data_IF_726178680332
#
_entry.id   IF_726178680332
#
_cell.length_a   1.000
_cell.length_b   1.000
_cell.length_c   1.000
_cell.angle_alpha   90.00
_cell.angle_beta   90.00
_cell.angle_gamma   90.00
#
_symmetry.space_group_name_H-M   'P 1'
#
loop_
_entity.id
_entity.type
_entity.pdbx_description
1 polymer ?
#
# COMPACT_ATOMS: atom_id res chain seq x y z
N UNK A 1 -28.39 -23.37 -48.84
CA UNK A 1 -27.77 -22.42 -48.64
C UNK A 1 -28.12 -21.06 -47.72
N UNK A 2 -28.01 -21.50 -46.28
CA UNK A 2 -28.99 -20.21 -45.56
C UNK A 2 -27.96 -18.63 -46.03
N UNK A 3 -29.05 -17.59 -46.67
CA UNK A 3 -28.35 -16.32 -47.17
C UNK A 3 -28.29 -16.17 -45.53
N UNK A 4 -27.19 -15.34 -44.86
CA UNK A 4 -27.10 -14.59 -43.84
C UNK A 4 -27.74 -13.42 -44.54
N UNK A 5 -28.65 -12.63 -43.80
CA UNK A 5 -29.54 -11.39 -43.56
C UNK A 5 -28.62 -10.57 -42.99
N UNK A 6 -27.37 -10.17 -43.31
CA UNK A 6 -26.97 -9.09 -42.85
C UNK A 6 -27.24 -7.81 -43.36
N UNK A 7 -27.21 -6.37 -42.88
CA UNK A 7 -27.61 -5.09 -42.44
C UNK A 7 -29.01 -5.42 -42.31
N UNK A 8 -29.69 -3.89 -42.86
CA UNK A 8 -31.33 -3.51 -42.33
C UNK A 8 -32.22 -4.54 -41.97
N UNK A 9 -32.12 -4.97 -43.19
CA UNK A 9 -32.89 -6.98 -42.68
C UNK A 9 -33.05 -7.63 -41.79
N UNK A 10 -31.46 -7.39 -41.08
CA UNK A 10 -31.45 -8.28 -40.50
C UNK A 10 -32.23 -8.13 -38.58
N UNK A 11 -32.98 -9.09 -38.16
CA UNK A 11 -33.44 -9.18 -36.64
C UNK A 11 -32.21 -8.19 -35.89
N UNK A 12 -31.04 -8.37 -36.33
CA UNK A 12 -30.33 -7.98 -34.63
C UNK A 12 -29.66 -7.10 -35.41
N UNK A 13 -30.27 -5.69 -36.53
CA UNK A 13 -29.57 -4.56 -37.06
C UNK A 13 -30.09 -2.96 -35.61
N UNK A 14 -29.03 -2.86 -35.76
CA UNK A 14 -29.15 -1.69 -34.66
C UNK A 14 -29.08 -0.52 -35.24
N UNK A 15 -29.61 0.00 -36.32
CA UNK A 15 -29.79 1.41 -36.59
C UNK A 15 -28.63 1.72 -37.65
N UNK A 16 -27.32 1.58 -37.66
CA UNK A 16 -26.52 1.73 -38.73
C UNK A 16 -25.40 2.77 -37.69
N UNK A 17 -24.35 3.38 -38.55
CA UNK A 17 -23.75 4.22 -38.03
C UNK A 17 -24.07 5.81 -37.60
N UNK A 18 -24.06 6.29 -36.89
CA UNK A 18 -24.30 7.93 -35.72
C UNK A 18 -23.35 8.71 -36.35
N UNK A 19 -24.06 9.72 -36.70
CA UNK A 19 -23.43 10.42 -37.41
C UNK A 19 -22.76 11.75 -36.12
N UNK A 20 -21.74 12.36 -35.74
CA UNK A 20 -21.62 13.05 -34.80
C UNK A 20 -20.59 14.06 -35.06
N UNK A 21 -20.94 15.32 -34.55
CA UNK A 21 -19.39 16.72 -35.10
C UNK A 21 -18.72 16.89 -33.80
N UNK A 22 -17.34 16.48 -34.12
CA UNK A 22 -16.01 16.58 -33.08
C UNK A 22 -16.09 17.63 -32.31
N UNK A 23 -15.86 17.85 -31.54
CA UNK A 23 -15.62 18.84 -30.28
C UNK A 23 -14.66 19.84 -30.55
N UNK A 24 -13.99 19.26 -31.51
CA UNK A 24 -12.37 20.12 -31.71
C UNK A 24 -12.29 20.66 -33.11
N UNK A 25 -12.59 19.68 -34.18
CA UNK A 25 -12.17 20.56 -35.74
C UNK A 25 -13.64 20.93 -36.16
N UNK A 26 -14.76 20.53 -35.44
CA UNK A 26 -16.21 20.95 -36.11
C UNK A 26 -16.59 20.00 -36.99
N UNK A 27 -16.20 18.94 -37.52
CA UNK A 27 -15.97 18.19 -38.84
C UNK A 27 -16.99 17.04 -38.59
N UNK A 28 -18.31 16.98 -39.29
CA UNK A 28 -18.97 15.89 -39.57
C UNK A 28 -18.38 14.11 -39.48
N UNK A 29 -18.29 13.43 -39.09
CA UNK A 29 -18.04 11.68 -38.58
C UNK A 29 -19.06 11.37 -38.49
N UNK A 30 -18.82 9.63 -38.98
CA UNK A 30 -19.77 8.65 -38.58
C UNK A 30 -19.22 7.66 -37.30
N UNK A 31 -19.81 7.11 -36.36
CA UNK A 31 -19.42 6.59 -35.37
C UNK A 31 -20.24 5.22 -35.21
N UNK A 32 -19.92 3.92 -34.77
CA UNK A 32 -20.24 2.96 -35.01
C UNK A 32 -21.39 2.71 -34.29
N UNK A 33 -22.80 2.26 -34.16
CA UNK A 33 -23.92 2.05 -32.94
C UNK A 33 -22.78 1.66 -31.95
N UNK A 34 -22.75 0.46 -31.93
CA UNK A 34 -21.86 -0.82 -30.66
C UNK A 34 -21.09 0.52 -29.57
N UNK A 35 -19.63 1.58 -30.88
CA UNK A 35 -19.08 2.41 -29.60
C UNK A 35 -19.33 3.75 -29.39
N UNK A 36 -21.19 3.81 -30.06
CA UNK A 36 -21.64 5.29 -29.45
C UNK A 36 -22.32 4.64 -27.98
N UNK A 37 -22.68 3.54 -28.41
CA UNK A 37 -23.76 2.96 -26.91
C UNK A 37 -22.86 2.76 -25.87
N UNK A 38 -21.82 2.41 -26.04
CA UNK A 38 -20.63 2.61 -25.05
C UNK A 38 -20.50 3.82 -24.50
N UNK A 39 -20.86 4.79 -24.87
CA UNK A 39 -20.05 6.49 -24.92
C UNK A 39 -18.45 6.54 -25.50
N UNK A 40 -18.53 6.12 -26.54
CA UNK A 40 -17.42 5.99 -27.31
C UNK A 40 -17.45 7.44 -28.33
N UNK A 41 -16.39 7.11 -29.59
CA UNK A 41 -16.46 8.30 -30.80
C UNK A 41 -16.71 9.62 -30.17
N UNK A 42 -16.42 10.18 -29.44
CA UNK A 42 -16.64 11.82 -29.23
C UNK A 42 -15.69 12.48 -30.37
N UNK A 43 -14.47 12.05 -30.88
CA UNK A 43 -13.84 12.96 -31.43
C UNK A 43 -13.62 12.17 -33.32
N UNK A 44 -13.25 12.99 -34.02
CA UNK A 44 -13.35 12.27 -35.47
C UNK A 44 -11.73 11.58 -35.66
N UNK A 45 -10.83 11.81 -34.31
CA UNK A 45 -10.20 11.15 -35.06
C UNK A 45 -9.06 11.10 -33.18
N UNK A 46 -7.84 10.31 -33.24
CA UNK A 46 -6.63 9.97 -31.95
C UNK A 46 -6.29 11.53 -32.21
N UNK A 47 -6.03 12.44 -33.29
CA UNK A 47 -5.38 13.53 -33.17
C UNK A 47 -6.00 14.56 -32.23
N UNK A 48 -7.67 14.97 -32.66
CA UNK A 48 -8.66 15.40 -32.25
C UNK A 48 -8.74 15.08 -30.52
N UNK A 49 -8.83 13.61 -30.42
CA UNK A 49 -8.64 13.17 -29.16
C UNK A 49 -7.77 13.40 -27.97
N UNK A 50 -6.09 13.65 -28.61
CA UNK A 50 -5.23 14.11 -28.22
C UNK A 50 -4.93 15.35 -27.82
N UNK A 51 -5.55 16.48 -28.59
CA UNK A 51 -6.18 17.57 -27.84
C UNK A 51 -6.70 18.06 -27.53
N UNK A 52 -7.81 17.05 -27.10
CA UNK A 52 -8.93 17.34 -26.07
C UNK A 52 -8.36 17.36 -24.92
N UNK A 53 -7.67 15.99 -24.30
CA UNK A 53 -6.64 15.41 -23.22
C UNK A 53 -5.58 16.20 -23.19
N UNK A 54 -4.94 16.82 -23.79
CA UNK A 54 -4.14 18.42 -23.31
C UNK A 54 -4.63 19.67 -23.14
N UNK A 55 -5.88 19.88 -22.75
CA UNK A 55 -6.64 20.63 -22.29
C UNK A 55 -6.35 21.03 -20.97
N UNK A 56 -5.64 22.16 -20.53
CA UNK A 56 -4.85 22.43 -19.06
C UNK A 56 -5.88 22.89 -18.55
N UNK A 57 -6.34 22.94 -17.25
CA UNK A 57 -7.08 23.70 -16.08
C UNK A 57 -6.06 24.11 -15.01
N UNK A 58 -6.63 25.57 -14.52
CA UNK A 58 -6.26 26.08 -13.31
C UNK A 58 -6.31 25.28 -12.31
N UNK A 59 -5.72 24.95 -11.36
CA UNK A 59 -6.33 24.68 -9.54
C UNK A 59 -5.53 25.38 -8.87
N UNK A 60 -6.14 25.16 -7.80
CA UNK A 60 -5.35 25.84 -6.47
C UNK A 60 -4.24 24.81 -5.59
N UNK A 61 -2.99 25.24 -5.51
CA UNK A 61 -2.67 24.22 -4.09
C UNK A 61 -3.07 23.93 -2.95
N UNK A 62 -3.01 23.31 -2.57
CA UNK A 62 -3.75 22.92 -0.92
C UNK A 62 -2.50 23.23 0.54
N UNK A 63 -1.38 23.75 -0.32
CA UNK A 63 -0.54 24.29 0.28
C UNK A 63 -0.22 25.68 0.64
N UNK A 64 0.19 25.89 -0.57
CA UNK A 64 0.79 27.01 -0.81
C UNK A 64 -0.43 28.17 -1.13
N UNK A 65 -1.33 27.62 -1.67
CA UNK A 65 -2.63 28.67 -2.04
C UNK A 65 -2.31 28.97 -3.25
N UNK A 66 -1.32 28.74 -4.64
CA UNK A 66 -0.83 29.53 -5.56
C UNK A 66 -1.80 29.14 -6.23
N UNK A 67 -2.21 29.67 -7.53
CA UNK A 67 -2.75 28.94 -8.83
C UNK A 67 -1.62 28.24 -9.77
N UNK A 68 -2.25 27.17 -10.49
CA UNK A 68 -1.09 25.89 -11.25
C UNK A 68 -1.66 25.09 -12.58
N UNK A 69 -1.14 25.12 -13.22
CA UNK A 69 -2.03 24.53 -14.49
C UNK A 69 -1.43 22.92 -14.39
N UNK A 70 -2.42 22.26 -14.49
CA UNK A 70 -2.26 20.94 -14.79
C UNK A 70 -3.22 20.38 -15.91
N UNK A 71 -3.19 19.11 -16.67
CA UNK A 71 -3.93 18.52 -17.39
C UNK A 71 -5.14 18.10 -16.98
N UNK A 72 -6.47 18.22 -17.53
CA UNK A 72 -7.58 18.30 -17.16
C UNK A 72 -8.32 17.00 -16.34
N UNK A 73 -7.52 16.20 -16.92
CA UNK A 73 -7.75 14.39 -16.43
C UNK A 73 -7.03 14.73 -15.12
N UNK A 74 -5.67 15.02 -14.18
CA UNK A 74 -5.21 15.55 -13.31
C UNK A 74 -6.00 16.37 -12.22
N UNK A 75 -6.93 16.92 -12.92
CA UNK A 75 -7.67 18.25 -12.00
C UNK A 75 -8.28 17.75 -10.70
N UNK A 76 -8.50 16.45 -10.59
CA UNK A 76 -9.59 16.00 -9.15
C UNK A 76 -8.07 15.25 -8.19
N UNK A 77 -7.16 14.83 -8.35
CA UNK A 77 -6.08 14.02 -7.80
C UNK A 77 -5.03 14.73 -7.73
N UNK A 78 -4.14 16.35 -8.38
CA UNK A 78 -3.55 16.40 -7.97
C UNK A 78 -3.81 17.43 -7.16
N UNK A 79 -3.31 17.98 -5.86
CA UNK A 79 -3.24 18.89 -4.68
C UNK A 79 -2.16 19.86 -4.36
N UNK A 80 -1.00 19.58 -4.88
CA UNK A 80 0.05 20.66 -4.60
C UNK A 80 1.15 20.62 -5.97
N UNK A 81 1.48 22.08 -6.40
CA UNK A 81 1.96 22.44 -7.58
C UNK A 81 3.31 21.74 -7.23
N UNK A 82 4.04 21.43 -6.59
CA UNK A 82 5.35 20.99 -6.68
C UNK A 82 5.37 19.97 -5.78
N UNK A 83 6.56 18.97 -6.01
CA UNK A 83 7.03 17.94 -5.12
C UNK A 83 7.42 18.45 -3.66
N UNK A 84 7.84 19.75 -3.65
CA UNK A 84 8.17 20.56 -2.47
C UNK A 84 6.99 20.70 -1.61
N UNK A 85 5.95 21.64 -1.76
CA UNK A 85 4.76 21.97 -1.38
C UNK A 85 3.89 20.71 -0.87
N UNK A 86 4.35 19.46 -1.73
CA UNK A 86 3.60 18.03 -1.09
C UNK A 86 4.34 17.74 0.48
N UNK A 87 5.71 17.77 0.23
CA UNK A 87 6.76 17.60 1.23
C UNK A 87 6.47 18.57 2.30
N UNK A 88 6.39 19.86 2.11
CA UNK A 88 6.08 20.62 3.13
C UNK A 88 5.03 20.56 4.30
N UNK A 89 4.06 20.07 3.26
CA UNK A 89 2.58 20.22 3.68
C UNK A 89 2.53 19.18 5.11
N UNK A 90 2.89 17.54 4.24
CA UNK A 90 3.29 16.39 5.02
C UNK A 90 4.22 16.65 5.80
N UNK A 91 5.20 17.70 5.89
CA UNK A 91 6.34 17.61 7.54
C UNK A 91 5.40 18.58 8.38
N UNK A 92 4.65 19.62 8.35
CA UNK A 92 3.88 20.30 9.01
C UNK A 92 2.28 19.67 9.99
N UNK A 93 1.83 19.15 9.04
CA UNK A 93 0.55 18.35 9.15
C UNK A 93 0.96 16.94 9.84
N UNK A 94 2.03 16.41 9.86
CA UNK A 94 2.04 14.73 10.91
C UNK A 94 2.55 15.63 11.82
N UNK A 95 2.08 14.50 12.92
CA UNK A 95 2.95 14.54 13.94
C UNK A 95 4.21 13.62 13.72
N UNK A 96 5.04 13.90 15.20
CA UNK A 96 6.13 12.97 15.00
C UNK A 96 6.13 11.29 15.27
N UNK A 97 4.92 11.18 15.99
CA UNK A 97 3.98 10.00 16.17
C UNK A 97 3.70 9.27 14.88
N UNK A 98 2.95 10.28 14.21
CA UNK A 98 2.51 9.21 12.44
C UNK A 98 3.67 9.16 11.90
N UNK A 99 4.92 9.63 11.90
CA UNK A 99 5.63 9.88 11.20
C UNK A 99 6.71 8.47 11.62
N UNK A 100 6.92 8.30 12.83
CA UNK A 100 7.35 7.30 13.22
C UNK A 100 6.23 5.80 13.24
N UNK A 101 5.61 5.75 13.56
CA UNK A 101 3.96 4.89 13.48
C UNK A 101 4.12 3.99 11.46
N UNK A 102 4.38 5.15 11.04
CA UNK A 102 4.63 4.65 9.21
C UNK A 102 5.47 4.35 8.60
N UNK A 103 6.98 4.54 9.59
CA UNK A 103 8.12 4.20 9.73
C UNK A 103 7.77 2.15 10.32
N UNK A 104 7.50 2.13 11.34
CA UNK A 104 7.14 0.96 12.20
C UNK A 104 6.28 -0.18 11.16
N UNK A 105 5.37 0.43 10.42
CA UNK A 105 4.17 -0.10 9.63
C UNK A 105 5.05 -0.74 8.39
N UNK A 106 5.70 -0.27 8.11
CA UNK A 106 6.80 -0.32 6.81
C UNK A 106 7.91 -1.32 7.20
N UNK A 107 8.43 -1.20 8.15
CA UNK A 107 9.27 -2.20 8.69
C UNK A 107 8.75 -3.52 8.85
N UNK A 108 7.67 -3.54 9.37
CA UNK A 108 7.16 -4.86 10.12
C UNK A 108 6.69 -5.48 8.44
N UNK A 109 6.19 -4.59 7.68
CA UNK A 109 5.80 -5.17 6.15
C UNK A 109 6.91 -5.90 5.76
N UNK A 110 7.81 -5.20 5.60
CA UNK A 110 8.98 -5.73 4.73
C UNK A 110 9.91 -6.51 5.39
N UNK A 111 9.98 -6.60 6.81
CA UNK A 111 10.88 -7.55 7.50
C UNK A 111 9.98 -8.91 7.72
N UNK A 112 8.26 -8.73 7.56
CA UNK A 112 8.21 -10.10 7.14
C UNK A 112 8.06 -10.80 6.04
N UNK A 113 8.02 -9.89 5.01
CA UNK A 113 7.86 -10.55 3.73
C UNK A 113 9.34 -10.64 3.41
N UNK A 114 10.75 -10.64 3.85
CA UNK A 114 11.60 -11.41 3.52
C UNK A 114 11.76 -12.47 4.28
N UNK A 115 11.48 -12.59 5.41
CA UNK A 115 11.88 -13.37 6.43
C UNK A 115 10.70 -15.07 5.70
N UNK A 116 9.52 -15.03 5.10
CA UNK A 116 9.51 -15.75 3.99
C UNK A 116 9.36 -15.45 2.99
N UNK A 117 10.46 -14.94 2.56
CA UNK A 117 10.57 -15.10 1.06
C UNK A 117 9.61 -15.05 -0.02
N UNK A 118 8.68 -13.89 0.12
CA UNK A 118 7.76 -13.88 -0.41
C UNK A 118 6.49 -14.87 -0.67
N UNK A 119 6.47 -15.23 0.34
CA UNK A 119 5.19 -16.43 0.72
C UNK A 119 3.90 -15.43 1.20
N UNK A 120 4.21 -13.93 1.25
CA UNK A 120 2.85 -13.01 1.82
C UNK A 120 1.77 -13.08 0.92
N UNK A 121 2.12 -12.84 -0.26
CA UNK A 121 1.10 -12.87 -1.32
C UNK A 121 -0.15 -12.10 -0.82
N UNK A 122 0.60 -10.77 -0.96
CA UNK A 122 -0.19 -9.35 -0.34
C UNK A 122 -0.71 -9.01 0.46
N UNK A 123 -0.78 -10.06 1.27
CA UNK A 123 -1.56 -9.84 2.74
C UNK A 123 -0.68 -8.80 3.49
N UNK A 124 -1.57 -8.47 4.07
CA UNK A 124 -1.11 -7.10 5.37
C UNK A 124 -0.19 -8.32 6.36
N UNK A 125 0.85 -7.00 6.48
CA UNK A 125 1.39 -8.20 7.72
C UNK A 125 0.19 -7.94 9.29
N UNK A 126 -0.37 -6.98 9.72
CA UNK A 126 -1.29 -7.20 10.90
C UNK A 126 -2.06 -8.45 10.76
N UNK A 127 -2.38 -8.70 9.62
CA UNK A 127 -3.18 -10.43 9.35
C UNK A 127 -2.31 -11.54 9.41
N UNK A 128 -1.30 -11.47 9.25
CA UNK A 128 -0.21 -12.57 9.64
C UNK A 128 0.17 -12.77 10.73
N UNK A 129 0.39 -11.71 11.82
CA UNK A 129 0.94 -11.46 12.95
C UNK A 129 0.27 -11.71 13.88
N UNK A 130 -1.35 -11.43 13.26
CA UNK A 130 -2.37 -11.83 14.71
C UNK A 130 -2.72 -10.72 15.72
N UNK A 131 -2.14 -9.30 15.38
CA UNK A 131 -2.27 -8.36 16.29
C UNK A 131 -2.53 -6.82 15.27
N UNK A 132 -2.27 -5.76 15.44
CA UNK A 132 -2.90 -4.43 14.69
C UNK A 132 -1.74 -3.82 14.96
N UNK A 133 -1.66 -3.02 14.23
CA UNK A 133 -0.31 -1.61 14.39
C UNK A 133 -0.42 -1.05 15.79
N UNK A 134 -1.84 -0.58 15.90
CA UNK A 134 -1.81 -0.13 17.56
C UNK A 134 -1.45 -1.00 18.44
N UNK A 135 -1.78 -2.39 18.59
CA UNK A 135 -1.63 -3.41 19.75
C UNK A 135 0.22 -3.14 19.59
N UNK A 136 0.56 -3.07 18.42
CA UNK A 136 1.95 -3.30 18.48
C UNK A 136 2.94 -1.98 19.05
N UNK A 137 2.27 -0.85 18.52
CA UNK A 137 2.37 0.67 19.48
C UNK A 137 2.60 0.62 20.90
N UNK A 138 1.21 0.25 21.32
CA UNK A 138 1.32 -0.06 22.82
C UNK A 138 1.90 -1.17 23.70
N UNK A 139 1.94 -2.00 22.86
CA UNK A 139 3.43 -3.06 23.78
C UNK A 139 4.44 -2.69 23.44
N UNK A 140 4.99 -1.87 22.62
CA UNK A 140 6.11 -1.37 22.61
C UNK A 140 6.46 -0.20 23.36
N UNK A 141 5.45 0.55 23.77
CA UNK A 141 5.79 1.96 24.39
C UNK A 141 5.82 1.43 26.06
N UNK A 142 4.78 0.66 26.33
CA UNK A 142 4.58 -0.29 27.85
C UNK A 142 5.91 -0.79 28.14
N UNK A 143 7.43 -0.76 26.90
CA UNK A 143 8.60 -1.42 27.31
C UNK A 143 9.34 -0.67 26.99
N UNK A 144 9.55 0.89 26.82
CA UNK A 144 10.19 2.11 26.76
C UNK A 144 10.89 2.23 27.85
N UNK A 145 12.49 2.17 27.61
CA UNK A 145 13.34 2.78 29.24
C UNK A 145 13.65 4.22 28.84
N UNK A 146 14.01 4.47 29.71
CA UNK A 146 14.33 5.96 29.94
C UNK A 146 14.86 6.58 28.48
N UNK A 147 14.22 8.08 28.29
CA UNK A 147 14.83 8.68 27.14
C UNK A 147 14.04 8.39 25.68
N UNK A 148 13.44 6.15 25.75
CA UNK A 148 13.10 6.35 24.70
C UNK A 148 11.76 6.95 24.12
N UNK A 149 11.25 7.61 23.32
CA UNK A 149 10.02 7.60 22.99
C UNK A 149 9.34 7.67 21.08
N UNK A 150 8.58 7.74 20.98
CA UNK A 150 8.00 7.38 19.29
C UNK A 150 8.61 9.14 18.76
N UNK A 151 8.92 9.81 19.24
CA UNK A 151 9.74 10.70 18.61
C UNK A 151 11.32 10.74 17.85
N UNK A 152 12.03 9.91 19.06
CA UNK A 152 13.24 9.17 18.44
C UNK A 152 13.26 7.89 17.45
N UNK A 153 12.51 7.54 17.43
CA UNK A 153 12.00 6.58 16.31
C UNK A 153 13.31 6.06 15.32
N UNK A 154 14.33 5.42 15.02
CA UNK A 154 15.32 5.52 14.80
C UNK A 154 17.04 5.88 15.77
N UNK A 155 16.33 5.61 16.47
CA UNK A 155 17.73 6.16 18.21
C UNK A 155 17.41 4.42 18.41
N UNK A 156 16.54 4.13 18.50
CA UNK A 156 15.63 2.43 18.92
C UNK A 156 15.32 1.83 17.93
N UNK A 157 15.36 0.47 17.78
CA UNK A 157 14.99 -0.49 16.87
C UNK A 157 13.84 -1.48 17.62
N UNK A 158 12.90 -1.77 16.49
CA UNK A 158 12.46 -3.37 16.84
C UNK A 158 13.14 -4.34 17.08
N UNK A 159 13.51 -4.72 18.20
CA UNK A 159 14.47 -6.23 18.34
C UNK A 159 13.22 -7.36 18.75
N UNK A 160 13.64 -8.74 18.13
CA UNK A 160 13.05 -9.92 18.37
C UNK A 160 14.45 -10.50 20.03
N UNK A 161 13.60 -10.87 21.09
CA UNK A 161 14.30 -11.65 22.59
C UNK A 161 14.74 -12.40 21.99
N UNK A 162 13.98 -13.65 21.28
CA UNK A 162 14.51 -14.70 20.83
C UNK A 162 14.77 -14.58 19.33
N UNK A 163 16.08 -14.16 18.93
CA UNK A 163 16.56 -13.59 17.52
C UNK A 163 15.42 -14.81 16.57
N UNK A 164 15.58 -13.58 15.32
CA UNK A 164 14.64 -14.42 14.20
C UNK A 164 15.27 -16.22 13.26
N UNK A 165 16.64 -15.94 13.26
CA UNK A 165 17.53 -17.22 13.90
C UNK A 165 17.38 -18.28 14.15
N UNK A 166 16.98 -18.15 15.32
CA UNK A 166 16.61 -19.03 16.54
C UNK A 166 15.15 -20.05 15.93
N UNK A 167 14.46 -19.33 14.98
CA UNK A 167 13.12 -20.53 14.42
C UNK A 167 13.35 -20.90 12.88
N UNK A 168 12.86 -21.78 12.73
CA UNK A 168 12.45 -22.27 11.49
C UNK A 168 11.06 -22.10 10.72
N UNK A 169 10.88 -21.53 9.98
CA UNK A 169 9.57 -21.42 9.36
C UNK A 169 10.02 -21.32 7.41
N UNK A 170 8.78 -21.49 6.52
CA UNK A 170 8.39 -20.80 5.15
C UNK A 170 7.20 -19.84 4.87
N UNK A 171 6.02 -20.02 6.26
CA UNK A 171 5.24 -20.01 5.51
C UNK A 171 4.47 -19.23 7.07
N UNK A 172 3.22 -18.20 6.92
CA UNK A 172 2.89 -17.73 7.78
C UNK A 172 2.51 -18.19 8.96
N UNK A 173 2.27 -19.36 8.68
CA UNK A 173 1.20 -20.64 9.58
C UNK A 173 1.87 -21.58 10.64
N UNK A 174 3.36 -21.16 10.21
CA UNK A 174 4.01 -22.05 10.95
C UNK A 174 4.40 -21.52 12.24
N UNK A 175 4.15 -22.19 13.26
CA UNK A 175 3.70 -22.32 14.39
C UNK A 175 5.47 -21.06 15.00
N UNK A 176 6.46 -21.67 14.48
CA UNK A 176 7.95 -20.70 14.61
C UNK A 176 7.70 -18.66 13.72
N UNK A 177 6.89 -19.28 12.87
CA UNK A 177 6.38 -17.50 12.05
C UNK A 177 5.56 -17.01 13.37
N UNK A 178 4.50 -17.19 13.83
CA UNK A 178 3.62 -16.89 14.59
C UNK A 178 4.35 -16.50 16.41
N UNK A 179 5.14 -17.92 16.73
CA UNK A 179 6.04 -17.17 18.22
C UNK A 179 7.17 -16.27 17.95
N UNK A 180 7.90 -16.58 16.98
CA UNK A 180 8.84 -15.26 16.30
C UNK A 180 8.56 -13.89 16.20
N UNK A 181 7.63 -13.36 15.58
CA UNK A 181 6.87 -12.31 15.03
C UNK A 181 5.41 -11.56 16.55
N UNK A 182 5.47 -12.90 17.39
CA UNK A 182 4.58 -12.43 18.59
C UNK A 182 5.16 -11.44 19.32
N UNK A 183 3.91 -10.60 19.71
CA UNK A 183 4.26 -9.30 21.03
C UNK A 183 5.56 -9.93 21.96
N UNK A 184 4.66 -10.36 22.25
CA UNK A 184 5.70 -11.45 23.89
C UNK A 184 7.31 -11.61 23.55
N UNK A 185 7.43 -11.84 21.41
CA UNK A 185 8.58 -11.51 21.39
C UNK A 185 9.65 -10.33 21.06
N UNK A 186 8.43 -9.57 20.97
CA UNK A 186 9.50 -8.08 20.12
C UNK A 186 9.33 -7.12 21.32
N UNK A 187 10.67 -6.47 21.44
CA UNK A 187 10.49 -5.21 22.10
C UNK A 187 11.50 -4.27 21.60
N UNK A 188 11.50 -2.95 22.03
CA UNK A 188 12.38 -1.44 21.98
C UNK A 188 13.98 -2.15 22.48
N UNK A 189 14.93 -1.51 21.63
CA UNK A 189 15.62 -1.58 22.18
C UNK A 189 16.79 -0.62 21.34
N UNK A 190 17.55 -0.47 22.24
CA UNK A 190 18.71 0.92 21.69
C UNK A 190 19.04 0.50 20.33
N UNK A 191 19.41 1.37 19.43
CA UNK A 191 20.07 0.74 17.91
C UNK A 191 21.81 0.54 18.03
N UNK A 192 22.12 1.07 18.68
CA UNK A 192 23.73 0.20 19.35
C UNK A 192 23.61 -1.20 20.19
N UNK A 193 22.74 -1.08 21.09
CA UNK A 193 22.44 -2.48 21.75
C UNK A 193 21.83 -3.54 20.71
N UNK A 194 21.20 -3.21 19.87
CA UNK A 194 20.67 -3.91 18.95
C UNK A 194 21.47 -4.51 18.06
N UNK A 195 22.58 -4.01 17.57
CA UNK A 195 23.84 -4.13 16.67
C UNK A 195 24.32 -5.13 17.71
N UNK A 196 25.00 -4.64 18.65
CA UNK A 196 25.71 -5.44 19.61
C UNK A 196 25.52 -6.64 20.03
N UNK A 197 23.85 -6.78 20.33
CA UNK A 197 22.97 -8.18 20.61
C UNK A 197 23.37 -8.98 19.67
N UNK A 198 22.90 -8.87 18.64
CA UNK A 198 23.28 -9.39 16.43
C UNK A 198 22.06 -10.73 16.98
N UNK A 199 22.45 -11.81 16.74
CA UNK A 199 21.44 -13.17 17.03
C UNK A 199 22.10 -13.71 18.71
N UNK A 200 22.57 -13.15 19.58
CA UNK A 200 22.87 -13.59 20.85
C UNK A 200 21.66 -13.44 21.93
N UNK A 201 21.24 -14.24 22.63
CA UNK A 201 20.34 -14.29 23.83
C UNK A 201 20.25 -13.58 25.01
N UNK A 202 19.88 -12.45 25.04
CA UNK A 202 20.61 -11.96 26.48
C UNK A 202 19.51 -12.26 27.52
N UNK A 203 18.40 -12.34 27.95
CA UNK A 203 17.78 -12.73 28.69
C UNK A 203 17.44 -14.43 28.57
N UNK A 204 17.86 -15.19 28.92
CA UNK A 204 17.48 -16.42 28.75
C UNK A 204 16.48 -17.13 29.20
N UNK A 205 15.79 -16.27 30.59
CA UNK A 205 14.78 -16.78 31.31
C UNK A 205 13.61 -16.66 30.61
N UNK A 206 13.43 -14.94 29.98
CA UNK A 206 12.63 -14.73 28.97
C UNK A 206 12.44 -15.41 27.91
N UNK A 207 13.45 -15.77 26.78
CA UNK A 207 13.58 -16.65 26.26
C UNK A 207 12.92 -17.83 25.95
N UNK A 208 13.06 -18.54 27.12
CA UNK A 208 13.07 -19.91 27.75
C UNK A 208 10.87 -19.75 27.52
N UNK A 209 10.65 -18.80 28.39
CA UNK A 209 8.95 -18.87 28.08
C UNK A 209 8.71 -18.31 26.84
N UNK A 210 9.30 -17.91 25.84
CA UNK A 210 8.87 -17.61 25.01
C UNK A 210 8.91 -18.93 23.71
N UNK A 211 10.00 -19.60 23.67
CA UNK A 211 9.95 -20.97 23.61
C UNK A 211 8.91 -22.06 23.94
N UNK A 212 8.83 -21.75 25.33
CA UNK A 212 7.75 -23.04 25.26
C UNK A 212 6.10 -22.69 24.88
N UNK A 213 6.10 -21.26 24.47
CA UNK A 213 4.78 -21.14 23.71
C UNK A 213 4.85 -22.02 21.87
N UNK A 214 5.61 -22.53 21.65
CA UNK A 214 6.04 -23.09 20.56
C UNK A 214 5.53 -24.44 20.88
N UNK A 215 5.86 -25.10 21.86
CA UNK A 215 5.86 -26.55 21.85
C UNK A 215 4.52 -27.01 22.42
N UNK A 216 3.76 -25.90 23.25
CA UNK A 216 2.38 -25.98 23.37
C UNK A 216 1.20 -25.86 22.19
N UNK A 217 1.87 -25.05 21.45
CA UNK A 217 0.90 -24.88 20.22
C UNK A 217 0.88 -26.10 18.76
N UNK A 218 2.92 -26.82 18.80
CA UNK A 218 2.79 -27.90 17.92
C UNK A 218 2.38 -29.16 18.73
N UNK A 219 1.61 -29.07 20.02
CA UNK A 219 0.39 -30.33 20.90
C UNK A 219 -1.03 -30.24 20.47
N UNK A 220 -1.33 -29.37 20.01
CA UNK A 220 -2.84 -28.60 20.17
C UNK A 220 -3.22 -28.41 18.30
N UNK A 221 -2.30 -28.38 17.51
CA UNK A 221 -2.52 -28.64 15.77
C UNK A 221 -2.55 -30.27 15.41
N UNK A 222 -2.01 -31.01 16.95
CA UNK A 222 -1.80 -32.68 16.46
C UNK A 222 -2.66 -33.23 17.30
N UNK A 223 -3.61 -32.74 17.40
CA UNK A 223 -5.04 -33.51 18.14
C UNK A 223 -6.50 -32.58 17.58
#
# INVERSE_FOLDING_TARGET
MSKNQTGEKSSSWSGGPVKRICPICTNEFQVPRAEFNRGGGKYCSKHCSAISTRKSVKVTCSYCKMEYVVQGYKARTTKYCSKLCQAEHRAKTRSPEEIAMKKVNGRMGSLMWYSIKGNKNGSKWEALAGYSLTDLKWHLESLFKEGMSWNNMGLWHIDHIVPRSAFNYSYPDDPGFKVCWSLANLQPLWAEENLRKSNKIVDPLRAKSILKSLTDKDYQLNH
#
